data_IF_179240938366
#
_entry.id   IF_179240938366
#
_cell.length_a   1.000
_cell.length_b   1.000
_cell.length_c   1.000
_cell.angle_alpha   90.00
_cell.angle_beta   90.00
_cell.angle_gamma   90.00
#
_symmetry.space_group_name_H-M   'P 1'
#
loop_
_entity.id
_entity.type
_entity.pdbx_description
1 polymer ?
#
# COMPACT_ATOMS: atom_id res chain seq x y z
N UNK A 1 37.71 -6.08 -6.27
CA UNK A 1 36.66 -5.46 -5.93
C UNK A 1 35.52 -5.93 -6.58
N UNK A 2 34.63 -6.59 -6.02
CA UNK A 2 33.64 -6.84 -6.06
C UNK A 2 32.54 -5.12 -6.09
N UNK A 3 32.20 -4.62 -6.57
CA UNK A 3 31.43 -3.40 -6.39
C UNK A 3 29.88 -3.88 -6.55
N UNK A 4 29.48 -4.05 -5.30
CA UNK A 4 28.41 -4.62 -4.85
C UNK A 4 27.25 -3.14 -5.03
N UNK A 5 26.58 -3.42 -6.36
CA UNK A 5 25.57 -1.91 -6.69
C UNK A 5 24.76 -1.99 -6.03
N UNK A 6 24.44 -1.10 -4.78
CA UNK A 6 23.50 -1.19 -3.94
C UNK A 6 22.17 -0.85 -5.02
N UNK A 7 21.12 -1.86 -5.08
CA UNK A 7 20.43 -1.33 -5.63
C UNK A 7 19.50 -0.54 -5.52
N UNK A 8 18.70 0.52 -6.36
CA UNK A 8 17.81 1.14 -5.61
C UNK A 8 16.36 0.72 -5.02
N UNK A 9 15.89 1.48 -3.94
CA UNK A 9 15.11 0.98 -3.25
C UNK A 9 13.55 0.90 -4.78
N UNK A 10 13.50 1.69 -5.04
CA UNK A 10 12.47 1.60 -6.63
C UNK A 10 13.00 0.13 -7.53
N UNK A 11 14.17 -0.13 -7.36
CA UNK A 11 14.60 -1.23 -8.37
C UNK A 11 14.48 -2.58 -7.60
N UNK A 12 14.65 -2.42 -6.16
CA UNK A 12 14.12 -3.83 -5.35
C UNK A 12 12.92 -3.60 -5.30
N UNK A 13 11.83 -3.48 -5.42
CA UNK A 13 10.57 -3.34 -5.26
C UNK A 13 10.01 -3.41 -6.58
N UNK A 14 10.41 -3.71 -7.50
CA UNK A 14 10.15 -4.19 -9.12
C UNK A 14 9.08 -2.67 -9.48
N UNK A 15 9.53 -1.56 -8.95
CA UNK A 15 8.94 -0.16 -9.24
C UNK A 15 8.79 0.15 -10.99
N UNK A 16 7.62 0.98 -11.10
CA UNK A 16 7.48 1.03 -12.19
C UNK A 16 5.95 2.32 -12.64
N UNK A 17 6.69 2.96 -13.29
CA UNK A 17 5.36 4.43 -13.56
C UNK A 17 5.31 3.96 -15.23
N UNK A 18 4.29 4.41 -14.86
CA UNK A 18 3.30 3.74 -16.23
C UNK A 18 2.00 5.21 -17.00
N UNK A 19 1.55 5.66 -18.22
CA UNK A 19 0.74 6.63 -18.45
C UNK A 19 1.67 7.67 -18.12
N UNK A 20 0.53 8.46 -18.78
CA UNK A 20 1.41 10.23 -18.77
C UNK A 20 0.69 11.89 -18.33
N UNK A 21 -0.10 11.39 -17.26
CA UNK A 21 -0.71 12.46 -16.36
C UNK A 21 -0.34 12.95 -15.88
N UNK A 22 -1.03 14.16 -15.19
CA UNK A 22 0.07 15.10 -13.93
C UNK A 22 -0.03 14.65 -12.51
N UNK A 23 -1.15 14.13 -12.31
CA UNK A 23 -1.68 13.62 -11.16
C UNK A 23 -0.93 11.82 -11.12
N UNK A 24 -0.47 11.97 -9.84
CA UNK A 24 0.03 10.27 -9.95
C UNK A 24 -1.05 9.06 -8.51
N UNK A 25 -1.54 8.20 -9.54
CA UNK A 25 -2.19 6.85 -8.86
C UNK A 25 -1.06 6.05 -8.73
N UNK A 26 -1.13 6.00 -7.22
CA UNK A 26 -0.32 4.63 -6.62
C UNK A 26 -1.16 3.49 -6.13
N UNK A 27 -0.81 1.77 -6.83
CA UNK A 27 -1.68 1.01 -6.71
C UNK A 27 -0.41 0.24 -6.04
N UNK A 28 -1.05 -0.29 -4.94
CA UNK A 28 -0.27 -1.28 -3.62
C UNK A 28 -1.28 -2.58 -3.44
N UNK A 29 -0.88 -3.78 -3.95
CA UNK A 29 -1.32 -5.07 -4.16
C UNK A 29 -1.43 -5.52 -2.71
N UNK A 30 -1.90 -6.83 -2.53
CA UNK A 30 -2.11 -7.46 -0.98
C UNK A 30 -1.14 -8.39 -1.42
N UNK A 31 -1.02 -9.32 0.59
CA UNK A 31 -0.52 -10.52 1.02
C UNK A 31 -0.74 -11.38 -0.34
N UNK A 32 0.24 -11.79 -0.90
CA UNK A 32 0.32 -13.34 -1.58
C UNK A 32 0.10 -13.06 -3.04
N UNK A 33 -0.36 -11.54 -3.01
CA UNK A 33 0.04 -11.07 -5.09
C UNK A 33 1.05 -9.96 -5.50
N UNK A 34 1.23 -10.04 -6.27
CA UNK A 34 1.80 -9.16 -6.63
C UNK A 34 1.47 -7.90 -7.76
N UNK A 35 1.67 -6.57 -8.42
CA UNK A 35 1.40 -5.73 -9.30
C UNK A 35 0.74 -6.31 -10.57
N UNK A 36 0.58 -7.03 -10.79
CA UNK A 36 -0.37 -8.13 -11.45
C UNK A 36 -1.91 -8.02 -11.19
N UNK A 37 -2.30 -8.24 -10.52
CA UNK A 37 -3.93 -8.12 -9.86
C UNK A 37 -4.03 -6.69 -10.22
N UNK A 38 -3.66 -5.37 -11.00
CA UNK A 38 -4.24 -4.11 -11.18
C UNK A 38 -4.11 -4.22 -12.72
N UNK A 39 -3.47 -5.21 -13.72
CA UNK A 39 -3.43 -5.09 -15.25
C UNK A 39 -4.84 -4.92 -15.84
N UNK A 40 -6.12 -6.13 -15.35
CA UNK A 40 -7.33 -4.87 -15.99
C UNK A 40 -7.82 -3.61 -15.29
N UNK A 41 -7.12 -3.62 -14.50
CA UNK A 41 -7.64 -1.44 -13.89
C UNK A 41 -7.20 -0.63 -14.10
N UNK A 42 -5.51 -1.19 -14.65
CA UNK A 42 -4.23 0.39 -14.85
C UNK A 42 -4.98 0.82 -16.56
N UNK A 43 -5.54 0.03 -17.16
CA UNK A 43 -5.53 1.05 -18.42
C UNK A 43 -6.79 1.88 -18.05
N UNK A 44 -7.82 1.94 -17.32
CA UNK A 44 -8.71 3.04 -17.12
C UNK A 44 -8.09 4.63 -16.60
N UNK A 45 -7.03 4.04 -16.51
CA UNK A 45 -6.23 5.45 -15.88
C UNK A 45 -4.92 5.93 -16.26
N UNK A 46 -4.38 5.16 -16.86
CA UNK A 46 -2.84 5.96 -17.83
C UNK A 46 -3.08 6.79 -18.80
N UNK A 47 -4.44 6.90 -19.33
CA UNK A 47 -4.68 7.88 -20.01
C UNK A 47 -5.03 9.06 -19.68
N UNK A 48 -5.02 9.71 -18.27
CA UNK A 48 -5.29 10.72 -17.65
C UNK A 48 -4.62 10.75 -16.63
N UNK A 49 -3.68 9.70 -15.46
CA UNK A 49 -2.78 9.59 -14.80
C UNK A 49 -1.67 9.37 -15.29
N UNK A 50 -0.71 9.37 -14.56
CA UNK A 50 0.97 8.79 -13.91
C UNK A 50 0.44 7.12 -12.65
N UNK A 51 0.62 6.32 -13.20
CA UNK A 51 0.26 5.01 -12.21
C UNK A 51 1.85 4.26 -11.59
N UNK A 52 1.84 4.64 -10.46
CA UNK A 52 3.26 4.06 -10.08
C UNK A 52 2.38 2.77 -9.44
N UNK A 53 3.00 1.39 -10.11
CA UNK A 53 3.47 0.01 -9.66
C UNK A 53 4.60 -0.44 -9.16
N UNK A 54 4.18 -1.20 -7.84
CA UNK A 54 5.43 -1.80 -7.14
C UNK A 54 4.93 -3.40 -6.80
N UNK A 55 6.26 -3.65 -5.84
CA UNK A 55 5.82 -4.79 -5.49
C UNK A 55 6.25 -5.03 -4.23
N UNK A 56 5.22 -5.02 -3.03
CA UNK A 56 6.09 -5.48 -1.68
C UNK A 56 7.42 -6.80 -1.37
N UNK A 57 8.09 -6.22 -0.37
CA UNK A 57 8.77 -7.21 -0.16
C UNK A 57 8.47 -8.85 0.12
N UNK A 58 7.24 -9.25 0.65
CA UNK A 58 6.64 -10.45 0.84
C UNK A 58 6.18 -10.83 -0.31
N UNK A 59 6.42 -10.11 -1.87
CA UNK A 59 6.02 -10.66 -2.91
C UNK A 59 7.06 -11.28 -3.73
N UNK A 60 6.34 -12.30 -4.39
CA UNK A 60 7.05 -13.66 -5.08
C UNK A 60 7.39 -13.57 -6.21
N UNK A 61 7.40 -11.81 -6.70
CA UNK A 61 8.00 -11.51 -7.37
C UNK A 61 8.95 -10.81 -7.76
N UNK A 62 9.49 -10.49 -5.89
CA UNK A 62 10.87 -9.93 -5.34
C UNK A 62 12.09 -11.12 -5.96
N UNK A 63 13.06 -10.64 -6.72
CA UNK A 63 14.21 -11.75 -6.93
C UNK A 63 15.19 -11.55 -5.94
N UNK A 64 15.33 -10.64 -4.95
CA UNK A 64 16.20 -10.31 -3.92
C UNK A 64 15.89 -10.10 -2.55
N UNK A 65 14.70 -11.22 -1.90
CA UNK A 65 13.86 -10.86 -1.02
C UNK A 65 15.03 -10.59 0.27
N UNK A 66 15.81 -11.62 0.25
CA UNK A 66 17.20 -11.33 1.68
C UNK A 66 17.48 -10.29 2.04
N UNK A 67 17.77 -9.28 0.96
CA UNK A 67 18.08 -8.21 0.83
C UNK A 67 17.09 -6.88 1.27
N UNK A 68 15.73 -7.11 1.41
CA UNK A 68 14.74 -6.61 1.42
C UNK A 68 14.45 -7.15 3.02
N UNK A 69 13.90 -7.99 3.33
CA UNK A 69 13.51 -8.75 4.11
C UNK A 69 14.42 -8.49 5.54
N UNK A 70 14.37 -7.58 6.76
CA UNK A 70 14.46 -7.95 7.76
C UNK A 70 12.88 -7.97 8.87
N UNK A 71 13.19 -8.94 9.49
CA UNK A 71 11.76 -9.29 10.81
C UNK A 71 11.50 -8.63 11.49
N UNK A 72 12.85 -7.96 11.89
CA UNK A 72 12.46 -6.83 13.20
C UNK A 72 11.81 -5.53 12.72
N UNK A 73 12.32 -5.31 11.10
CA UNK A 73 11.53 -4.39 10.62
C UNK A 73 9.80 -4.41 10.18
N UNK A 74 9.71 -5.62 9.58
CA UNK A 74 8.69 -6.47 9.12
C UNK A 74 7.63 -7.11 10.02
N UNK A 75 7.83 -6.66 11.52
CA UNK A 75 7.11 -7.22 12.47
C UNK A 75 6.18 -6.50 12.74
N UNK A 76 5.58 -5.77 12.38
CA UNK A 76 4.90 -4.32 12.32
C UNK A 76 4.63 -4.06 10.65
N UNK A 77 3.30 -3.15 10.79
CA UNK A 77 3.32 -2.64 9.31
C UNK A 77 4.55 -1.08 9.14
N UNK A 78 4.31 -0.72 10.59
CA UNK A 78 5.63 0.72 10.57
C UNK A 78 6.80 0.32 9.10
N UNK A 79 7.42 -0.48 9.33
CA UNK A 79 8.40 -1.23 8.76
C UNK A 79 7.90 -0.70 6.66
N UNK A 80 6.79 -1.41 6.82
CA UNK A 80 6.44 -1.50 5.39
C UNK A 80 5.87 0.15 5.25
N UNK A 81 5.35 0.68 6.20
CA UNK A 81 5.20 2.31 5.69
C UNK A 81 6.32 3.32 5.42
N UNK A 82 7.55 2.72 6.16
CA UNK A 82 8.73 3.35 6.03
C UNK A 82 8.97 2.88 4.95
N UNK A 83 9.16 2.06 3.73
CA UNK A 83 9.45 1.27 2.77
C UNK A 83 8.51 2.35 2.00
N UNK A 84 7.61 2.44 1.80
CA UNK A 84 6.60 3.09 0.79
C UNK A 84 7.33 4.59 0.80
N UNK A 85 7.06 5.36 1.49
CA UNK A 85 7.89 6.85 2.14
C UNK A 85 8.87 6.90 1.16
N UNK A 86 9.87 5.92 1.84
CA UNK A 86 11.20 6.01 1.18
C UNK A 86 11.12 5.80 -0.84
N UNK A 87 10.12 4.75 -1.08
CA UNK A 87 10.29 4.85 -2.75
C UNK A 87 9.23 6.18 -3.21
N UNK A 88 8.45 6.82 -2.43
CA UNK A 88 8.04 7.73 -3.30
C UNK A 88 8.58 9.04 -3.06
N UNK A 89 10.09 9.08 -1.90
CA UNK A 89 10.47 10.02 -1.77
C UNK A 89 11.85 9.82 -2.98
N UNK A 90 12.28 8.61 -3.18
CA UNK A 90 13.35 8.34 -4.37
C UNK A 90 13.03 8.78 -5.55
N UNK A 91 11.72 8.58 -5.88
CA UNK A 91 10.91 9.20 -7.04
C UNK A 91 10.20 10.73 -7.53
N UNK A 92 10.36 11.26 -5.82
CA UNK A 92 9.90 12.91 -5.64
C UNK A 92 8.50 12.84 -6.16
N UNK A 93 8.02 12.06 -5.78
CA UNK A 93 6.54 12.19 -5.64
C UNK A 93 5.54 12.58 -4.88
N UNK A 94 5.07 13.66 -5.01
CA UNK A 94 3.98 14.35 -4.39
C UNK A 94 2.22 14.89 -4.32
N UNK A 95 1.78 14.60 -3.16
CA UNK A 95 0.15 14.60 -3.49
C UNK A 95 -0.11 13.53 -4.45
N UNK A 96 0.10 12.59 -4.09
CA UNK A 96 -0.26 11.33 -4.59
C UNK A 96 -1.75 10.83 -4.30
N UNK A 97 -2.54 9.80 -5.13
CA UNK A 97 -4.00 9.68 -4.79
C UNK A 97 -3.44 7.71 -4.99
N UNK A 98 -3.42 6.99 -3.27
CA UNK A 98 -3.10 5.78 -2.65
C UNK A 98 -3.94 5.26 -3.10
N UNK A 99 -4.04 3.70 -3.47
CA UNK A 99 -4.92 2.77 -3.93
C UNK A 99 -4.31 1.74 -3.02
N UNK A 100 -4.33 1.35 -1.72
CA UNK A 100 -4.19 -0.34 -1.31
C UNK A 100 -5.27 -1.02 -1.18
N UNK A 101 -4.68 -2.15 -1.40
CA UNK A 101 -5.70 -3.50 -1.44
C UNK A 101 -5.58 -4.06 -0.01
N UNK A 102 -6.27 -4.66 1.05
CA UNK A 102 -6.37 -5.53 2.39
C UNK A 102 -5.54 -5.14 3.07
N UNK A 103 -4.29 -5.48 3.17
CA UNK A 103 -2.84 -5.37 4.18
C UNK A 103 -2.30 -3.61 3.96
N UNK A 104 -2.11 -3.80 2.29
CA UNK A 104 -1.52 -2.53 1.97
C UNK A 104 -2.77 -1.14 1.91
N UNK A 105 -3.82 -1.13 2.52
CA UNK A 105 -4.53 -0.32 2.82
C UNK A 105 -4.17 0.21 4.26
N UNK A 106 -3.86 -0.77 5.02
CA UNK A 106 -3.68 -0.31 6.49
C UNK A 106 -2.10 0.41 6.33
N UNK A 107 -1.21 -0.27 5.89
CA UNK A 107 0.35 0.82 5.54
C UNK A 107 0.25 1.81 4.67
N UNK A 108 -0.67 2.02 4.01
CA UNK A 108 -1.05 3.49 3.58
C UNK A 108 -1.67 4.42 4.38
N UNK A 109 -2.40 3.97 5.14
CA UNK A 109 -3.05 4.75 6.38
C UNK A 109 -2.00 5.49 7.31
N UNK A 110 -0.94 4.78 7.73
CA UNK A 110 0.34 4.71 8.58
C UNK A 110 0.94 5.65 8.28
N UNK A 111 1.21 5.19 6.79
CA UNK A 111 2.66 6.02 5.90
C UNK A 111 1.64 7.35 5.64
N UNK A 112 0.13 7.52 6.15
CA UNK A 112 -0.27 8.93 5.37
C UNK A 112 -0.08 9.66 7.18
N UNK A 113 -0.52 9.40 7.76
CA UNK A 113 -0.07 10.35 9.12
C UNK A 113 1.39 10.20 9.24
N UNK A 114 2.50 9.43 8.88
CA UNK A 114 3.84 9.87 9.22
C UNK A 114 4.29 11.04 8.17
N UNK A 115 3.64 11.01 6.94
CA UNK A 115 4.13 11.76 5.97
C UNK A 115 2.22 12.17 4.72
N UNK A 116 1.85 13.41 5.27
CA UNK A 116 0.42 13.73 4.76
C UNK A 116 0.62 14.22 3.53
N UNK A 117 1.82 14.59 3.39
CA UNK A 117 2.22 15.60 2.36
C UNK A 117 2.25 14.75 1.37
N UNK A 118 2.37 13.33 1.54
CA UNK A 118 2.63 12.42 -0.10
C UNK A 118 1.14 12.26 -0.38
N UNK A 119 0.30 12.13 0.62
CA UNK A 119 -0.87 11.78 0.44
C UNK A 119 -2.21 13.10 0.12
N UNK A 120 -2.98 12.92 -1.11
CA UNK A 120 -3.97 13.54 -1.57
C UNK A 120 -4.77 13.08 -1.10
N UNK A 121 -4.93 11.96 -1.39
CA UNK A 121 -6.34 10.66 -0.72
C UNK A 121 -5.60 9.59 -0.44
N UNK A 122 -6.45 8.29 0.24
CA UNK A 122 -6.41 7.55 0.04
C UNK A 122 -8.00 6.42 -0.39
N UNK A 123 -7.59 5.43 -1.43
CA UNK A 123 -8.57 4.34 -1.69
C UNK A 123 -8.30 3.32 -0.80
N UNK A 124 -9.18 2.70 0.17
CA UNK A 124 -8.60 1.40 0.40
C UNK A 124 -9.80 -0.14 0.23
N UNK A 125 -9.20 -0.85 -0.70
CA UNK A 125 -10.10 -1.57 -1.66
C UNK A 125 -9.65 -3.16 -0.25
N UNK A 126 -11.30 -3.25 0.34
CA UNK A 126 -11.08 -4.79 0.95
C UNK A 126 -10.19 -4.84 2.04
N UNK A 127 -9.60 -3.39 2.93
CA UNK A 127 -8.76 -3.14 3.75
C UNK A 127 -9.68 -3.36 5.17
N UNK A 128 -9.18 -4.16 6.11
CA UNK A 128 -9.63 -3.59 7.89
C UNK A 128 -8.21 -3.15 8.65
N UNK A 129 -9.31 -2.73 9.49
CA UNK A 129 -8.42 -1.99 10.64
C UNK A 129 -8.17 -3.17 11.55
N UNK A 130 -8.73 -3.62 12.17
CA UNK A 130 -8.61 -5.13 13.19
C UNK A 130 -7.09 -5.55 12.63
N UNK A 131 -7.23 -6.06 11.43
CA UNK A 131 -5.69 -6.52 10.90
C UNK A 131 -4.47 -6.03 12.12
N UNK A 132 -4.18 -4.66 12.24
CA UNK A 132 -3.62 -4.11 12.87
C UNK A 132 -3.63 -4.41 14.65
N UNK A 133 -4.41 -4.76 15.30
CA UNK A 133 -4.81 -4.56 16.29
C UNK A 133 -3.62 -6.38 17.39
N UNK A 134 -3.64 -7.49 16.65
CA UNK A 134 -2.75 -8.75 16.99
C UNK A 134 -2.29 -9.24 16.07
N UNK A 135 -0.96 -9.94 16.54
CA UNK A 135 -0.54 -10.87 15.67
C UNK A 135 -0.99 -12.36 15.56
N UNK A 136 -2.62 -12.56 16.06
CA UNK A 136 -2.86 -13.56 15.31
C UNK A 136 -4.17 -13.11 14.20
N UNK A 137 -4.18 -12.02 13.24
CA UNK A 137 -4.95 -11.90 13.03
C UNK A 137 -5.26 -12.54 10.83
N UNK A 138 -4.52 -13.50 11.04
CA UNK A 138 -4.32 -14.65 9.71
C UNK A 138 -6.33 -15.15 10.09
N UNK A 139 -6.69 -14.94 11.03
CA UNK A 139 -7.95 -15.90 11.08
C UNK A 139 -9.37 -14.48 10.78
N UNK A 140 -9.52 -13.73 10.75
CA UNK A 140 -10.40 -12.92 10.52
C UNK A 140 -10.68 -13.41 8.52
N UNK A 141 -9.68 -13.26 7.78
CA UNK A 141 -9.76 -12.86 6.41
C UNK A 141 -11.04 -13.87 6.08
N UNK A 142 -11.28 -15.11 7.31
CA UNK A 142 -12.60 -16.26 6.52
C UNK A 142 -13.94 -15.94 6.96
N UNK A 143 -14.15 -14.94 7.69
CA UNK A 143 -15.92 -14.24 8.41
C UNK A 143 -16.34 -13.48 7.44
N UNK A 144 -17.31 -13.54 7.27
CA UNK A 144 -18.46 -12.74 6.16
C UNK A 144 -18.55 -11.35 6.77
N UNK A 145 -18.23 -10.54 5.73
CA UNK A 145 -18.16 -8.84 5.99
C UNK A 145 -19.62 -8.51 6.46
N UNK A 146 -20.15 -8.45 7.19
CA UNK A 146 -21.64 -8.47 7.66
C UNK A 146 -21.88 -6.35 8.16
N UNK A 147 -22.83 -6.24 8.17
CA UNK A 147 -23.11 -4.65 8.81
C UNK A 147 -22.51 -4.12 9.51
N UNK A 148 -22.24 -5.24 10.19
CA UNK A 148 -21.73 -5.13 12.44
C UNK A 148 -20.25 -4.55 11.92
N UNK A 149 -19.59 -5.54 10.96
CA UNK A 149 -18.40 -5.58 10.88
C UNK A 149 -17.66 -3.88 10.07
N UNK A 150 -18.55 -3.86 9.41
CA UNK A 150 -18.33 -2.53 8.48
C UNK A 150 -18.46 -1.21 9.64
N UNK A 151 -19.66 -1.27 10.39
CA UNK A 151 -19.80 -0.55 11.21
C UNK A 151 -18.91 -0.29 12.40
N UNK A 152 -17.97 -1.40 12.69
CA UNK A 152 -17.03 -1.42 13.40
C UNK A 152 -15.81 -0.77 12.97
N UNK A 153 -15.27 -1.37 11.61
CA UNK A 153 -14.44 -0.54 10.97
C UNK A 153 -14.43 0.47 10.59
N UNK A 154 -15.54 1.43 10.54
CA UNK A 154 -15.95 3.03 10.53
C UNK A 154 -15.84 3.95 11.55
N UNK A 155 -15.82 2.71 12.81
CA UNK A 155 -15.81 3.40 14.43
C UNK A 155 -14.19 3.52 14.49
N UNK A 156 -13.56 2.27 14.15
CA UNK A 156 -11.88 2.08 14.13
C UNK A 156 -10.92 3.35 13.25
N UNK A 157 -11.78 3.47 12.13
CA UNK A 157 -10.93 4.47 11.42
C UNK A 157 -11.36 5.68 11.60
N UNK A 158 -12.27 6.04 12.43
CA UNK A 158 -13.06 7.14 13.01
C UNK A 158 -11.81 8.06 14.36
N UNK A 159 -11.35 7.06 15.39
CA UNK A 159 -10.47 6.99 16.15
C UNK A 159 -9.27 6.89 16.01
N UNK A 160 -8.35 6.52 14.80
CA UNK A 160 -7.54 7.03 14.28
C UNK A 160 -7.24 8.48 13.86
N UNK A 161 -6.58 9.27 13.79
CA UNK A 161 -6.14 10.65 13.30
C UNK A 161 -6.61 10.77 12.14
N UNK A 162 -6.72 9.72 11.34
CA UNK A 162 -7.17 9.92 9.80
C UNK A 162 -8.00 11.34 9.63
N UNK A 163 -7.42 12.34 9.65
CA UNK A 163 -8.67 13.44 9.00
C UNK A 163 -9.57 12.45 7.94
N UNK A 164 -10.96 12.40 8.60
CA UNK A 164 -11.79 11.66 7.61
C UNK A 164 -12.23 12.41 6.01
N UNK A 165 -11.78 13.55 5.72
CA UNK A 165 -11.64 14.02 4.69
C UNK A 165 -11.63 13.21 3.32
N UNK A 166 -9.84 12.49 3.85
CA UNK A 166 -8.98 11.96 2.66
C UNK A 166 -9.54 10.25 2.21
N UNK A 167 -10.44 9.65 2.77
CA UNK A 167 -10.68 8.19 3.20
C UNK A 167 -11.55 7.92 2.17
N UNK A 168 -11.53 7.01 1.38
CA UNK A 168 -12.59 6.41 0.85
C UNK A 168 -12.67 4.66 0.63
N UNK A 169 -13.53 4.40 1.15
CA UNK A 169 -13.48 2.56 1.35
C UNK A 169 -14.68 1.98 0.73
N UNK A 170 -14.25 1.07 0.11
CA UNK A 170 -14.89 0.06 -1.24
C UNK A 170 -14.81 -1.49 -0.23
N UNK A 171 -16.06 -1.92 0.21
CA UNK A 171 -16.38 -3.28 0.08
C UNK A 171 -17.06 -3.81 -1.00
N UNK A 172 -16.53 -4.88 -1.49
CA UNK A 172 -17.40 -5.89 -2.68
C UNK A 172 -18.57 -6.15 -1.83
N UNK A 173 -19.76 -6.04 -2.59
CA UNK A 173 -21.37 -6.72 -2.32
C UNK A 173 -21.29 -8.07 -2.81
#
# INVERSE_FOLDING_TARGET
MVAVLELTHSAAMNARIIGSGEDTIIFAHGFGTDQSIWEKTIPFFTQRYRVLLFDWCFSGSIKEPNHLYDPVKYSSFDGFANDLIDLLDEIDLKASVFVGHSMSGMIGCLASIQRPDLFKRLILVGASPSICASSLCFFFLFRPLNRKTILQHKRIFAQTQIGFKRLVLFYGE
#
